data_IF_686229968809
#
_entry.id   IF_686229968809
#
_cell.length_a   1.000
_cell.length_b   1.000
_cell.length_c   1.000
_cell.angle_alpha   90.00
_cell.angle_beta   90.00
_cell.angle_gamma   90.00
#
_symmetry.space_group_name_H-M   'P 1'
#
loop_
_entity.id
_entity.type
_entity.pdbx_description
1 polymer ?
#
# COMPACT_ATOMS: atom_id res chain seq x y z
N UNK A 1 21.94 7.24 -23.27
CA UNK A 1 20.32 6.54 -22.86
C UNK A 1 20.78 6.17 -21.63
N UNK A 2 20.18 5.63 -20.55
CA UNK A 2 20.66 5.19 -19.19
C UNK A 2 20.12 3.90 -19.09
N UNK A 3 20.51 2.95 -18.83
CA UNK A 3 19.91 1.54 -18.50
C UNK A 3 18.48 2.07 -17.61
N UNK A 4 17.19 1.55 -18.02
CA UNK A 4 16.04 2.08 -16.82
C UNK A 4 16.44 1.05 -15.53
N UNK A 5 17.01 -0.38 -15.61
CA UNK A 5 17.36 -1.23 -14.60
C UNK A 5 18.20 -0.88 -13.87
N UNK A 6 19.89 -0.63 -14.59
CA UNK A 6 20.89 -0.77 -13.45
C UNK A 6 21.25 0.77 -13.62
N UNK A 7 20.96 1.56 -14.25
CA UNK A 7 21.10 3.44 -14.89
C UNK A 7 22.60 3.50 -15.08
N UNK A 8 23.22 2.36 -15.64
CA UNK A 8 24.61 2.21 -16.71
C UNK A 8 24.22 3.02 -18.02
N UNK A 9 25.85 3.72 -18.04
CA UNK A 9 25.87 4.76 -19.83
C UNK A 9 25.97 3.73 -20.63
N UNK A 10 26.38 2.46 -20.59
CA UNK A 10 26.88 1.41 -21.16
C UNK A 10 25.48 0.39 -21.84
N UNK A 11 25.00 1.44 -23.19
CA UNK A 11 24.28 0.75 -23.77
C UNK A 11 24.59 0.99 -25.18
N UNK A 12 23.92 -0.29 -25.85
CA UNK A 12 24.44 0.01 -27.29
C UNK A 12 23.27 -0.37 -28.43
N UNK A 13 23.40 0.08 -29.42
CA UNK A 13 21.78 -0.22 -30.09
C UNK A 13 21.51 -1.54 -30.54
N UNK A 14 20.18 -2.34 -30.46
CA UNK A 14 19.72 -3.74 -30.34
C UNK A 14 18.43 -3.86 -30.89
N UNK A 15 18.86 -3.15 -32.02
CA UNK A 15 17.31 -3.51 -33.84
C UNK A 15 16.17 -2.24 -33.53
N UNK A 16 15.68 -2.46 -34.03
CA UNK A 16 14.05 -1.63 -34.02
C UNK A 16 12.71 -2.23 -33.29
N UNK A 17 11.75 -1.95 -32.71
CA UNK A 17 10.37 -2.85 -32.94
C UNK A 17 9.81 -1.40 -32.55
N UNK A 18 8.65 -1.72 -33.24
CA UNK A 18 7.66 -1.02 -33.41
C UNK A 18 8.18 0.21 -33.94
N UNK A 19 9.11 0.23 -35.07
CA UNK A 19 9.16 1.58 -35.62
C UNK A 19 9.95 2.71 -34.57
N UNK A 20 10.07 2.04 -33.39
CA UNK A 20 11.56 2.53 -32.27
C UNK A 20 12.85 1.92 -31.86
N UNK A 21 13.89 2.54 -31.74
CA UNK A 21 15.38 2.16 -31.59
C UNK A 21 15.27 1.54 -30.38
N UNK A 22 15.02 0.25 -30.25
CA UNK A 22 15.86 -0.92 -28.91
C UNK A 22 17.12 -0.78 -28.51
N UNK A 23 17.58 -0.78 -27.07
CA UNK A 23 18.74 -0.79 -26.90
C UNK A 23 18.97 -1.91 -26.05
N UNK A 24 20.22 -2.17 -25.92
CA UNK A 24 21.03 -3.47 -25.04
C UNK A 24 21.70 -2.65 -23.95
N UNK A 25 21.43 -2.83 -22.70
CA UNK A 25 22.60 -2.52 -21.42
C UNK A 25 23.86 -3.61 -21.52
N UNK A 26 24.97 -3.39 -21.89
CA UNK A 26 26.06 -4.16 -21.67
C UNK A 26 26.67 -4.86 -19.95
N UNK A 27 25.96 -3.74 -19.18
CA UNK A 27 25.75 -4.09 -17.38
C UNK A 27 25.31 -5.36 -16.93
N UNK A 28 24.05 -5.16 -17.58
CA UNK A 28 22.74 -6.46 -17.37
C UNK A 28 22.45 -7.01 -17.87
N UNK A 29 22.56 -6.59 -19.74
CA UNK A 29 21.88 -7.75 -20.63
C UNK A 29 20.21 -6.87 -21.05
N UNK A 30 20.20 -6.05 -19.64
CA UNK A 30 18.12 -5.69 -20.64
C UNK A 30 18.17 -4.79 -21.65
N UNK A 31 17.04 -5.37 -22.24
CA UNK A 31 16.91 -4.60 -23.34
C UNK A 31 15.74 -3.52 -23.28
N UNK A 32 15.40 -2.16 -23.60
CA UNK A 32 14.81 -1.28 -23.19
C UNK A 32 14.46 -0.57 -24.95
N UNK A 33 13.77 0.27 -24.88
CA UNK A 33 13.63 1.15 -26.33
C UNK A 33 13.08 2.74 -25.73
N UNK A 34 12.70 3.00 -24.72
CA UNK A 34 12.37 4.07 -23.90
C UNK A 34 12.99 4.18 -22.83
N UNK A 35 13.42 5.46 -22.10
CA UNK A 35 14.21 5.48 -20.78
C UNK A 35 13.08 5.61 -19.93
N UNK A 36 11.86 5.86 -20.08
CA UNK A 36 10.99 5.67 -19.15
C UNK A 36 9.54 5.51 -19.85
N UNK A 37 8.86 3.98 -19.35
CA UNK A 37 7.63 3.99 -19.89
C UNK A 37 6.70 4.96 -19.13
N UNK A 38 6.00 5.59 -20.21
CA UNK A 38 4.91 6.56 -20.23
C UNK A 38 3.99 6.08 -18.98
N UNK A 39 3.34 4.31 -18.99
CA UNK A 39 2.88 3.93 -17.98
C UNK A 39 2.98 3.83 -16.60
N UNK A 40 4.42 4.55 -16.13
CA UNK A 40 5.18 3.92 -15.27
C UNK A 40 5.21 5.28 -13.83
N UNK A 41 3.88 5.28 -13.03
CA UNK A 41 3.73 6.35 -12.87
C UNK A 41 4.47 6.33 -11.68
N UNK A 42 5.33 8.42 -11.03
CA UNK A 42 6.28 8.32 -9.99
C UNK A 42 6.01 7.42 -8.55
N UNK A 43 6.77 7.51 -7.74
CA UNK A 43 6.86 6.70 -6.32
C UNK A 43 5.92 7.22 -5.40
N UNK A 44 6.26 8.71 -5.77
CA UNK A 44 5.09 9.75 -5.06
C UNK A 44 3.75 9.86 -5.06
N UNK A 45 3.42 9.74 -6.70
CA UNK A 45 1.83 9.79 -6.97
C UNK A 45 1.40 8.39 -6.06
N UNK A 46 2.24 7.08 -6.41
CA UNK A 46 2.76 5.92 -5.41
C UNK A 46 2.32 6.17 -3.90
N UNK A 47 2.35 7.12 -3.35
CA UNK A 47 2.58 6.90 -2.03
C UNK A 47 1.56 8.05 -1.74
N UNK A 48 1.05 8.47 -2.32
CA UNK A 48 -0.50 9.61 -2.23
C UNK A 48 -1.49 9.17 -2.18
N UNK A 49 -1.47 8.07 -3.34
CA UNK A 49 -2.94 7.31 -3.69
C UNK A 49 -2.73 6.31 -2.73
N UNK A 50 -1.72 5.82 -2.41
CA UNK A 50 -2.15 4.74 -0.73
C UNK A 50 -2.52 6.27 0.41
N UNK A 51 -1.61 6.87 0.67
CA UNK A 51 -2.37 7.40 1.95
C UNK A 51 -3.90 8.09 1.25
N UNK A 52 -4.70 8.20 0.20
CA UNK A 52 -5.82 8.56 -0.02
C UNK A 52 -6.85 7.34 0.29
N UNK A 53 -6.78 6.15 0.24
CA UNK A 53 -7.01 5.03 0.50
C UNK A 53 -6.90 4.72 1.88
N UNK A 54 -5.91 5.13 2.56
CA UNK A 54 -6.01 4.81 4.08
C UNK A 54 -7.29 5.54 4.49
N UNK A 55 -6.97 6.88 4.32
CA UNK A 55 -8.43 7.75 4.54
C UNK A 55 -9.78 7.48 3.77
N UNK A 56 -9.69 6.16 3.80
CA UNK A 56 -10.94 5.73 3.18
C UNK A 56 -11.99 6.37 1.63
N UNK A 57 -10.80 6.79 0.78
CA UNK A 57 -11.71 7.23 -0.17
C UNK A 57 -11.42 5.93 -1.46
N UNK A 58 -12.41 5.58 -2.44
CA UNK A 58 -12.61 4.66 -3.10
C UNK A 58 -11.42 4.65 -4.12
N UNK A 59 -11.44 2.87 -4.97
CA UNK A 59 -10.09 3.33 -5.89
C UNK A 59 -10.55 3.97 -7.10
N UNK A 60 -11.86 4.20 -7.42
CA UNK A 60 -12.37 5.31 -8.68
C UNK A 60 -12.13 6.51 -8.11
N UNK A 61 -12.58 6.95 -6.65
CA UNK A 61 -12.34 8.57 -6.45
C UNK A 61 -10.82 8.80 -6.51
N UNK A 62 -9.83 8.16 -6.03
CA UNK A 62 -8.25 8.33 -6.15
C UNK A 62 -7.70 8.39 -7.71
N UNK A 63 -8.74 7.29 -8.49
CA UNK A 63 -8.00 7.46 -10.00
C UNK A 63 -8.54 8.75 -10.88
N UNK A 64 -9.50 9.21 -10.30
CA UNK A 64 -10.22 10.56 -11.01
C UNK A 64 -9.08 11.80 -10.11
N UNK A 65 -8.93 11.80 -9.25
CA UNK A 65 -8.03 12.80 -8.64
C UNK A 65 -6.65 12.98 -8.82
N UNK A 66 -6.27 11.70 -8.94
CA UNK A 66 -4.77 11.56 -9.99
C UNK A 66 -4.60 11.36 -11.01
N UNK A 67 -5.60 11.45 -11.63
CA UNK A 67 -5.95 11.30 -13.21
C UNK A 67 -4.96 9.74 -13.73
N UNK A 68 -5.42 8.74 -12.81
CA UNK A 68 -4.95 7.37 -12.97
C UNK A 68 -5.89 6.45 -13.16
N UNK A 69 -5.62 5.18 -13.71
CA UNK A 69 -6.56 4.03 -13.90
C UNK A 69 -6.88 3.48 -12.62
N UNK A 70 -8.14 3.11 -11.78
CA UNK A 70 -8.54 2.99 -10.62
C UNK A 70 -7.90 1.67 -10.72
N UNK A 71 -7.43 0.52 -12.03
CA UNK A 71 -7.05 -0.59 -11.80
C UNK A 71 -5.17 -0.63 -11.23
N UNK A 72 -4.81 0.76 -11.43
CA UNK A 72 -3.66 0.88 -10.94
C UNK A 72 -3.38 1.06 -9.54
N UNK A 73 -4.38 1.87 -8.99
CA UNK A 73 -4.41 1.66 -7.46
C UNK A 73 -5.03 1.08 -6.84
N UNK A 74 -5.45 -0.40 -7.20
CA UNK A 74 -6.25 -1.38 -6.70
C UNK A 74 -5.01 -2.37 -6.72
N UNK A 75 -3.94 -2.12 -7.76
CA UNK A 75 -2.94 -2.94 -7.62
C UNK A 75 -1.95 -2.47 -6.76
N UNK A 76 -1.65 -1.14 -6.30
CA UNK A 76 -0.64 -0.64 -4.98
C UNK A 76 -1.39 -1.04 -4.31
N UNK A 77 -2.37 -1.20 -3.69
CA UNK A 77 -3.46 -1.47 -2.86
C UNK A 77 -3.33 -2.89 -2.27
N UNK A 78 -2.98 -4.08 -3.19
CA UNK A 78 -2.88 -5.50 -3.25
C UNK A 78 -1.40 -5.65 -2.43
N UNK A 79 -0.87 -4.79 -3.53
CA UNK A 79 1.30 -4.93 -3.03
C UNK A 79 0.97 -4.27 -1.62
N UNK A 80 0.59 -3.48 -1.10
CA UNK A 80 0.53 -3.15 0.19
C UNK A 80 -0.01 -3.96 1.06
N UNK A 81 -0.85 -4.47 1.14
CA UNK A 81 -1.66 -5.87 1.70
C UNK A 81 -0.69 -7.26 1.96
N UNK A 82 0.13 -7.61 0.74
CA UNK A 82 0.84 -8.67 0.57
C UNK A 82 1.97 -8.10 1.44
N UNK A 83 3.15 -7.12 1.49
CA UNK A 83 3.57 -6.57 1.78
C UNK A 83 3.06 -6.97 3.69
N UNK A 84 2.23 -6.09 3.96
CA UNK A 84 1.60 -6.46 5.40
C UNK A 84 1.80 -7.37 5.89
N UNK A 85 0.69 -8.53 5.43
CA UNK A 85 1.12 -9.82 6.25
C UNK A 85 1.95 -10.11 6.12
N UNK A 86 3.06 -10.14 5.82
CA UNK A 86 4.54 -10.22 5.91
C UNK A 86 5.07 -9.96 7.18
N UNK A 87 4.25 -9.17 7.32
CA UNK A 87 4.80 -7.99 8.90
C UNK A 87 4.18 -8.45 9.84
N UNK A 88 2.67 -9.18 9.83
CA UNK A 88 2.14 -10.05 10.76
C UNK A 88 3.30 -11.11 11.91
N UNK A 89 3.26 -10.33 12.67
CA UNK A 89 3.84 -10.63 13.64
C UNK A 89 2.90 -12.23 14.21
N UNK A 90 3.40 -13.25 15.03
CA UNK A 90 2.61 -14.26 15.12
C UNK A 90 2.18 -13.80 16.96
N UNK A 91 1.61 -12.82 17.04
CA UNK A 91 0.99 -12.23 18.70
C UNK A 91 -0.45 -12.73 18.31
N UNK A 92 -0.68 -13.50 19.38
CA UNK A 92 -2.02 -14.12 19.70
C UNK A 92 -2.47 -13.03 20.01
N UNK A 93 -3.77 -12.29 18.86
CA UNK A 93 -4.71 -11.57 19.02
C UNK A 93 -6.06 -11.96 20.13
N UNK A 94 -5.95 -11.94 20.86
CA UNK A 94 -7.18 -12.54 21.81
C UNK A 94 -8.36 -11.94 21.48
N UNK A 95 -9.57 -12.33 20.64
CA UNK A 95 -10.91 -11.87 20.03
C UNK A 95 -11.30 -11.96 21.49
N UNK A 96 -12.40 -10.55 22.24
CA UNK A 96 -13.10 -10.85 23.37
C UNK A 96 -14.17 -10.08 23.03
N UNK A 97 -15.25 -10.48 23.36
CA UNK A 97 -16.38 -9.64 23.24
C UNK A 97 -16.52 -7.86 24.56
N UNK A 98 -17.48 -6.89 23.76
CA UNK A 98 -16.97 -5.82 24.35
C UNK A 98 -17.31 -6.03 26.26
N UNK A 99 -18.23 -6.70 26.52
CA UNK A 99 -19.10 -6.77 27.70
C UNK A 99 -17.75 -7.80 28.78
N UNK A 100 -17.16 -8.37 28.24
CA UNK A 100 -16.05 -9.22 28.52
C UNK A 100 -14.88 -8.12 28.82
N UNK A 101 -14.69 -7.38 27.91
CA UNK A 101 -13.79 -6.14 27.91
C UNK A 101 -13.93 -5.12 29.37
N UNK A 102 -14.93 -5.35 30.01
CA UNK A 102 -15.19 -4.50 30.78
C UNK A 102 -14.68 -5.02 32.28
N UNK A 103 -14.64 -6.47 32.51
CA UNK A 103 -14.11 -7.13 33.77
C UNK A 103 -12.93 -7.21 33.40
N UNK A 104 -12.27 -7.18 32.40
CA UNK A 104 -10.75 -7.14 31.97
C UNK A 104 -9.88 -5.88 32.59
N UNK A 105 -11.14 -4.73 32.11
CA UNK A 105 -10.43 -3.58 32.57
C UNK A 105 -10.70 -3.42 34.34
N UNK A 106 -11.33 -4.04 34.52
CA UNK A 106 -11.73 -3.75 36.14
C UNK A 106 -10.43 -4.78 37.13
N UNK A 107 -10.48 -5.89 36.69
CA UNK A 107 -9.00 -6.49 36.89
C UNK A 107 -7.85 -5.70 36.92
N UNK A 108 -7.73 -5.69 36.06
CA UNK A 108 -6.20 -5.12 35.61
C UNK A 108 -6.61 -3.71 36.55
N UNK A 109 -7.41 -2.62 36.92
CA UNK A 109 -7.08 -1.82 37.16
C UNK A 109 -7.22 -1.78 39.07
N UNK A 110 -7.87 -3.45 39.24
CA UNK A 110 -7.92 -3.85 40.95
C UNK A 110 -6.16 -4.18 41.09
N UNK A 111 -5.46 -4.84 40.38
CA UNK A 111 -4.73 -5.06 39.93
C UNK A 111 -3.08 -4.30 40.23
N UNK A 112 -3.71 -2.75 39.41
CA UNK A 112 -2.57 -1.52 39.74
C UNK A 112 -1.46 -1.86 38.65
N UNK A 113 -1.82 -2.71 37.51
CA UNK A 113 -1.12 -2.62 36.71
C UNK A 113 -1.76 -1.41 35.19
N UNK A 114 -0.79 -1.15 34.93
CA UNK A 114 -0.69 0.18 33.96
C UNK A 114 -0.02 -0.42 32.54
N UNK A 115 -0.77 -0.13 31.22
CA UNK A 115 -0.35 -0.51 30.04
C UNK A 115 -1.46 0.10 29.21
N UNK A 116 -0.79 0.31 27.71
CA UNK A 116 -1.27 0.70 26.82
C UNK A 116 -2.68 -0.01 26.13
N UNK A 117 -3.58 0.22 26.10
CA UNK A 117 -4.87 -0.90 25.55
C UNK A 117 -5.30 -0.29 23.84
N UNK A 118 -4.65 -0.86 23.35
CA UNK A 118 -4.55 -1.56 21.73
C UNK A 118 -5.87 -1.99 21.17
N UNK A 119 -7.29 -1.11 20.48
CA UNK A 119 -8.28 -2.33 20.57
C UNK A 119 -8.26 -1.89 19.16
N UNK A 120 -8.58 -2.87 18.00
CA UNK A 120 -9.02 -2.89 16.48
C UNK A 120 -10.63 -3.82 16.39
N UNK A 121 -11.33 -2.53 16.08
CA UNK A 121 -12.62 -3.09 15.73
C UNK A 121 -12.81 -3.65 14.51
N UNK A 122 -12.60 -5.04 14.06
CA UNK A 122 -12.79 -5.85 13.01
C UNK A 122 -13.69 -6.11 11.86
N UNK A 123 -14.74 -4.82 12.23
CA UNK A 123 -15.68 -3.99 11.09
C UNK A 123 -15.51 -2.71 10.68
N UNK A 124 -15.04 -1.67 11.93
CA UNK A 124 -14.92 -0.52 11.20
C UNK A 124 -15.96 0.51 11.10
N UNK A 125 -17.32 -0.29 11.73
CA UNK A 125 -18.39 0.77 11.31
C UNK A 125 -18.97 1.05 13.39
N UNK A 126 -19.05 1.98 13.64
CA UNK A 126 -19.31 2.25 14.57
C UNK A 126 -20.44 3.88 14.18
N UNK A 127 -21.52 2.81 14.04
CA UNK A 127 -22.87 3.78 14.35
C UNK A 127 -23.50 4.26 15.79
N UNK A 128 -22.55 5.32 16.59
CA UNK A 128 -23.08 5.49 17.52
C UNK A 128 -24.45 6.36 17.79
N UNK A 129 -25.17 5.69 17.56
CA UNK A 129 -26.94 6.38 17.57
C UNK A 129 -27.22 6.76 18.82
N UNK A 130 -26.63 7.90 19.23
CA UNK A 130 -26.82 8.31 20.65
C UNK A 130 -28.61 9.16 20.88
N UNK A 131 -29.57 8.30 20.63
CA UNK A 131 -30.73 8.54 20.95
C UNK A 131 -30.59 9.14 22.72
N UNK A 132 -31.01 11.01 22.37
CA UNK A 132 -31.10 11.85 23.90
C UNK A 132 -31.95 11.43 24.41
N UNK A 133 -32.79 10.81 24.96
CA UNK A 133 -33.78 10.72 25.76
C UNK A 133 -34.44 12.17 26.06
#
# INVERSE_FOLDING_TARGET
MKCIKCKSDKSVKNGIVSSRQRYKCNDCGYNYTVDHKSDVKSNETKRLALAMYIEGLSYRSIGKILDISYGTVYHWVKDLKDQTKMLHSDRTVQVTDIDQLDDYIHEVKHNKQYGLLLIDLQKGLSILSVKKQ
#
